data_IF_105513832097
#
_entry.id   IF_105513832097
#
_cell.length_a   1.000
_cell.length_b   1.000
_cell.length_c   1.000
_cell.angle_alpha   90.00
_cell.angle_beta   90.00
_cell.angle_gamma   90.00
#
_symmetry.space_group_name_H-M   'P 1'
#
loop_
_entity.id
_entity.type
_entity.pdbx_description
1 polymer ?
#
# COMPACT_ATOMS: atom_id res chain seq x y z
N UNK A 1 30.06 -11.53 13.19
CA UNK A 1 29.55 -10.74 14.98
C UNK A 1 28.01 -11.86 14.98
N UNK A 2 28.23 -12.66 15.49
CA UNK A 2 26.84 -13.39 16.04
C UNK A 2 26.38 -12.59 17.21
N UNK A 3 24.70 -11.98 16.91
CA UNK A 3 23.73 -11.47 17.96
C UNK A 3 23.60 -12.20 18.92
N UNK A 4 24.26 -12.71 20.12
CA UNK A 4 23.56 -13.31 21.43
C UNK A 4 21.62 -12.56 22.23
N UNK A 5 21.69 -13.62 22.41
CA UNK A 5 19.99 -13.05 23.12
C UNK A 5 20.43 -12.54 24.52
N UNK A 6 20.24 -11.60 25.30
CA UNK A 6 19.95 -11.43 26.50
C UNK A 6 18.48 -11.12 27.21
N UNK A 7 18.58 -12.68 27.39
CA UNK A 7 17.18 -12.88 28.21
C UNK A 7 17.18 -12.35 29.49
N UNK A 8 17.71 -11.76 30.28
CA UNK A 8 17.39 -10.68 31.65
C UNK A 8 16.78 -9.11 30.38
N UNK A 9 17.46 -8.71 29.87
CA UNK A 9 16.91 -7.55 29.56
C UNK A 9 15.44 -7.63 28.69
N UNK A 10 15.24 -8.85 28.05
CA UNK A 10 14.23 -8.94 27.29
C UNK A 10 12.82 -9.31 28.52
N UNK A 11 13.26 -9.75 29.04
CA UNK A 11 11.96 -9.65 30.33
C UNK A 11 11.54 -8.79 31.27
N UNK A 12 12.39 -7.79 31.06
CA UNK A 12 12.46 -6.45 31.57
C UNK A 12 11.96 -5.95 30.69
N UNK A 13 11.92 -5.70 29.59
CA UNK A 13 11.48 -4.72 28.22
C UNK A 13 10.13 -4.98 27.65
N UNK A 14 9.87 -6.66 27.92
CA UNK A 14 8.50 -7.54 27.40
C UNK A 14 7.40 -6.47 28.12
N UNK A 15 7.28 -6.58 29.53
CA UNK A 15 6.32 -5.69 30.30
C UNK A 15 5.59 -3.96 29.27
N UNK A 16 6.96 -3.16 29.51
CA UNK A 16 7.31 -2.07 29.32
C UNK A 16 6.55 -1.94 27.74
N UNK A 17 7.25 -2.49 26.73
CA UNK A 17 6.19 -2.32 25.72
C UNK A 17 5.10 -2.92 25.70
N UNK A 18 4.34 -3.89 26.18
CA UNK A 18 2.89 -4.37 26.53
C UNK A 18 2.05 -2.94 26.86
N UNK A 19 2.69 -2.77 28.09
CA UNK A 19 2.24 -1.34 28.41
C UNK A 19 2.20 -0.23 28.11
N UNK A 20 3.18 -0.03 26.82
CA UNK A 20 3.00 1.26 26.29
C UNK A 20 1.91 0.93 24.67
N UNK A 21 2.01 -0.12 24.03
CA UNK A 21 1.61 -0.48 23.14
C UNK A 21 0.01 -0.45 23.73
N UNK A 22 -0.90 -1.05 24.88
CA UNK A 22 -1.77 -0.75 25.38
C UNK A 22 -2.28 0.53 25.80
N UNK A 23 -1.64 1.21 25.90
CA UNK A 23 -1.92 2.75 26.67
C UNK A 23 -1.99 3.95 24.99
N UNK A 24 -0.62 4.50 25.03
CA UNK A 24 -0.18 5.61 24.23
C UNK A 24 0.54 5.28 23.05
N UNK A 25 0.81 3.78 23.02
CA UNK A 25 2.00 3.93 22.02
C UNK A 25 3.20 3.56 22.34
N UNK A 26 4.17 3.05 21.50
CA UNK A 26 5.83 2.79 22.08
C UNK A 26 5.97 4.49 21.78
N UNK A 27 5.50 5.22 20.32
CA UNK A 27 5.80 6.88 20.03
C UNK A 27 5.06 7.89 21.03
N UNK A 28 4.12 7.47 21.86
CA UNK A 28 2.93 8.38 22.10
C UNK A 28 2.24 8.43 21.37
N UNK A 29 2.09 7.87 20.23
CA UNK A 29 0.41 8.40 19.90
C UNK A 29 0.40 6.34 19.42
N UNK A 30 -1.21 5.95 18.79
CA UNK A 30 -1.27 5.05 18.70
C UNK A 30 -1.96 4.70 16.90
N UNK A 31 -2.49 6.13 16.58
CA UNK A 31 -3.04 6.41 15.47
C UNK A 31 -2.09 6.34 14.18
N UNK A 32 -1.90 5.69 13.12
CA UNK A 32 -1.36 5.57 12.19
C UNK A 32 -2.08 6.32 10.84
N UNK A 33 -1.30 7.26 9.79
CA UNK A 33 -1.91 7.78 8.75
C UNK A 33 -2.56 7.32 8.03
N UNK A 34 -2.49 5.87 8.06
CA UNK A 34 -3.36 4.84 6.76
C UNK A 34 -4.58 4.54 7.91
N UNK A 35 -4.91 4.68 8.65
CA UNK A 35 -6.13 4.10 9.61
C UNK A 35 -7.58 5.61 9.53
N UNK A 36 -7.07 6.74 8.50
CA UNK A 36 -7.63 7.83 8.54
C UNK A 36 -8.10 7.85 6.87
N UNK A 37 -9.07 6.98 6.77
CA UNK A 37 -9.75 7.40 5.27
C UNK A 37 -9.84 8.42 4.99
N UNK A 38 -9.96 8.64 3.37
CA UNK A 38 -10.96 9.60 2.83
C UNK A 38 -12.12 10.39 3.24
N UNK A 39 -12.71 11.61 2.89
CA UNK A 39 -13.94 12.13 3.16
C UNK A 39 -15.04 11.28 2.76
N UNK A 40 -15.82 11.04 3.21
CA UNK A 40 -16.96 10.02 2.45
C UNK A 40 -16.52 8.23 2.11
N UNK A 41 -15.62 8.14 2.54
CA UNK A 41 -15.09 6.52 2.20
C UNK A 41 -15.31 5.23 3.10
N UNK A 42 -16.14 4.84 3.36
CA UNK A 42 -16.92 3.72 4.41
C UNK A 42 -15.33 2.96 4.83
N UNK A 43 -14.81 2.41 5.44
CA UNK A 43 -13.65 1.68 6.16
C UNK A 43 -14.21 0.49 5.66
N UNK A 44 -13.22 -0.71 5.22
CA UNK A 44 -13.69 -1.89 4.58
C UNK A 44 -14.43 -1.68 3.03
N UNK A 45 -14.59 -0.85 2.65
CA UNK A 45 -15.17 -0.43 1.06
C UNK A 45 -14.16 -0.97 0.23
N UNK A 46 -14.92 -1.23 -1.04
CA UNK A 46 -14.11 -1.70 -2.57
C UNK A 46 -13.04 -0.03 -2.46
N UNK A 47 -13.55 1.54 -2.32
CA UNK A 47 -12.77 2.66 -2.08
C UNK A 47 -11.71 2.33 -1.35
N UNK A 48 -12.06 2.19 -0.24
CA UNK A 48 -11.03 2.05 1.05
C UNK A 48 -9.64 1.58 1.23
N UNK A 49 -10.16 -0.22 0.59
CA UNK A 49 -9.20 -0.90 0.06
C UNK A 49 -8.33 -0.62 -0.89
N UNK A 50 -9.04 -0.11 -2.13
CA UNK A 50 -8.07 0.39 -3.38
C UNK A 50 -7.11 1.83 -2.80
N UNK A 51 -7.49 2.94 -2.03
CA UNK A 51 -6.90 3.62 -1.35
C UNK A 51 -5.77 3.23 -0.61
N UNK A 52 -6.09 2.63 0.29
CA UNK A 52 -4.36 1.85 0.88
C UNK A 52 -3.81 0.92 0.24
N UNK A 53 -4.37 0.13 -0.71
CA UNK A 53 -3.65 -0.33 -1.32
C UNK A 53 -2.39 0.36 -2.54
N UNK A 54 -2.95 1.23 -3.30
CA UNK A 54 -2.22 1.83 -4.08
C UNK A 54 -1.25 2.80 -3.41
N UNK A 55 -1.85 3.25 -2.38
CA UNK A 55 -1.19 4.33 -1.29
C UNK A 55 0.08 3.29 -0.76
N UNK A 56 -0.16 2.49 -0.13
CA UNK A 56 1.35 1.54 0.50
C UNK A 56 2.01 1.17 -0.71
N UNK A 57 1.97 0.77 -1.78
CA UNK A 57 2.72 0.50 -3.01
C UNK A 57 3.53 1.74 -2.96
N UNK A 58 3.50 2.21 -2.86
CA UNK A 58 4.55 3.71 -3.11
C UNK A 58 5.56 4.19 -1.67
N UNK A 59 4.68 3.80 -0.78
CA UNK A 59 5.05 4.04 0.98
C UNK A 59 6.76 3.59 1.32
N UNK A 60 7.80 3.12 -0.08
CA UNK A 60 8.97 2.82 0.57
C UNK A 60 9.59 3.85 0.43
N UNK A 61 10.30 4.67 1.90
CA UNK A 61 11.43 5.13 1.63
C UNK A 61 10.66 6.92 1.45
N UNK A 62 9.55 6.75 2.38
CA UNK A 62 8.63 8.05 2.13
C UNK A 62 8.70 8.41 3.47
N UNK A 63 8.23 10.17 3.86
CA UNK A 63 7.45 10.59 4.85
C UNK A 63 5.98 9.63 4.68
N UNK A 64 5.47 8.77 5.78
CA UNK A 64 4.80 8.52 6.13
C UNK A 64 2.55 9.18 5.55
N UNK A 65 3.69 10.40 6.70
CA UNK A 65 2.54 11.61 7.31
C UNK A 65 2.27 12.41 5.79
N UNK A 66 2.93 12.75 5.70
CA UNK A 66 3.05 13.62 4.17
C UNK A 66 2.43 12.84 2.73
N UNK A 67 2.74 11.33 3.03
CA UNK A 67 2.45 10.67 2.01
C UNK A 67 0.70 10.17 1.67
N UNK A 68 0.32 9.86 3.02
CA UNK A 68 -1.06 9.68 3.58
C UNK A 68 -1.70 11.00 3.13
N UNK A 69 -1.44 12.29 3.38
CA UNK A 69 -1.88 13.30 3.68
C UNK A 69 -2.33 13.93 2.18
N UNK A 70 -1.25 13.46 1.40
CA UNK A 70 -1.55 13.87 0.17
C UNK A 70 -1.85 12.68 -1.01
N UNK A 71 -2.29 12.04 -0.72
CA UNK A 71 -3.04 10.81 -1.42
C UNK A 71 -4.52 10.96 -0.92
N UNK A 72 -5.35 11.49 0.75
CA UNK A 72 -6.36 11.60 0.91
C UNK A 72 -6.75 13.32 -0.04
N UNK A 73 -5.85 14.08 -0.23
CA UNK A 73 -6.06 15.03 -1.11
C UNK A 73 -6.35 14.94 -2.46
N UNK A 74 -5.43 13.71 -3.19
CA UNK A 74 -5.67 13.32 -4.36
C UNK A 74 -7.06 12.45 -4.87
N UNK A 75 -7.42 11.88 -3.38
CA UNK A 75 -8.49 10.85 -3.59
C UNK A 75 -9.54 12.31 -3.77
N UNK A 76 -9.90 12.96 -2.77
CA UNK A 76 -10.77 14.21 -2.41
C UNK A 76 -10.93 15.23 -3.77
N UNK A 77 -9.88 15.63 -4.31
CA UNK A 77 -10.03 16.17 -5.88
C UNK A 77 -11.13 15.39 -6.74
N UNK A 78 -11.78 15.73 -7.30
CA UNK A 78 -12.78 15.29 -8.23
C UNK A 78 -12.00 15.17 -9.63
N UNK A 79 -10.68 16.18 -9.61
CA UNK A 79 -10.12 16.00 -10.82
C UNK A 79 -8.90 14.59 -11.09
N UNK A 80 -8.87 14.50 -9.86
CA UNK A 80 -7.21 13.07 -9.30
C UNK A 80 -8.01 12.11 -8.65
N UNK A 81 -9.19 12.04 -8.47
CA UNK A 81 -10.07 10.63 -7.62
C UNK A 81 -10.12 9.42 -8.63
N UNK A 82 -10.00 9.48 -9.92
CA UNK A 82 -10.26 8.73 -11.12
C UNK A 82 -8.23 7.25 -10.43
N UNK A 83 -7.60 8.29 -10.19
CA UNK A 83 -6.51 7.80 -9.91
C UNK A 83 -6.60 6.32 -8.86
N UNK A 84 -7.22 6.07 -8.13
CA UNK A 84 -7.74 5.08 -7.47
C UNK A 84 -8.43 4.20 -8.36
N UNK A 85 -9.11 4.75 -9.64
CA UNK A 85 -10.14 3.48 -9.51
C UNK A 85 -9.09 2.67 -11.03
N UNK A 86 -9.12 1.77 -11.00
CA UNK A 86 -8.42 0.85 -11.85
C UNK A 86 -8.60 0.75 -13.28
N UNK A 87 -9.95 0.47 -13.18
CA UNK A 87 -10.41 0.63 -14.65
C UNK A 87 -10.05 2.10 -15.78
N UNK A 88 -10.66 3.32 -14.60
CA UNK A 88 -10.04 4.52 -15.10
C UNK A 88 -8.54 4.55 -15.42
N UNK A 89 -7.93 4.02 -14.93
CA UNK A 89 -5.94 4.12 -15.21
C UNK A 89 -5.81 3.37 -16.11
N UNK A 90 -6.60 2.57 -16.41
CA UNK A 90 -6.48 1.24 -17.70
C UNK A 90 -6.47 2.09 -18.98
N UNK A 91 -7.74 2.81 -18.42
CA UNK A 91 -8.58 3.82 -19.90
C UNK A 91 -7.24 5.16 -19.99
N UNK A 92 -6.63 5.90 -19.10
CA UNK A 92 -5.81 7.27 -19.25
C UNK A 92 -4.81 7.07 -19.51
N UNK A 93 -4.44 7.86 -20.28
CA UNK A 93 -2.97 7.87 -20.92
C UNK A 93 -1.86 8.16 -19.78
N UNK A 94 -0.61 7.50 -19.72
CA UNK A 94 0.50 7.62 -18.73
C UNK A 94 0.40 8.69 -18.56
N UNK A 95 1.36 9.96 -19.66
CA UNK A 95 1.71 11.18 -19.44
C UNK A 95 0.51 12.21 -18.28
N UNK A 96 -1.19 11.96 -18.49
CA UNK A 96 -1.69 12.36 -18.12
C UNK A 96 -1.50 11.78 -16.37
N UNK A 97 -1.77 10.44 -16.08
CA UNK A 97 -1.39 9.69 -15.22
C UNK A 97 -0.58 10.16 -14.13
N UNK A 98 1.13 10.43 -14.87
CA UNK A 98 2.46 10.91 -14.67
C UNK A 98 2.06 12.59 -13.65
N UNK A 99 1.24 13.78 -14.74
CA UNK A 99 0.63 14.82 -14.39
C UNK A 99 0.31 14.94 -12.96
N UNK A 100 -1.25 14.36 -12.96
CA UNK A 100 -2.13 14.53 -11.76
C UNK A 100 -1.72 13.83 -10.44
N UNK A 101 -0.59 13.08 -10.83
CA UNK A 101 0.40 12.39 -9.90
C UNK A 101 0.84 13.37 -8.65
N UNK A 102 1.35 14.43 -9.57
CA UNK A 102 1.91 15.74 -9.31
C UNK A 102 1.23 16.95 -8.49
N UNK A 103 -0.03 16.76 -8.99
CA UNK A 103 -0.99 17.80 -8.50
C UNK A 103 -1.16 18.14 -7.10
N UNK A 104 -1.02 17.26 -5.88
CA UNK A 104 -1.23 17.42 -4.51
C UNK A 104 -0.10 16.58 -4.18
N UNK A 105 1.24 16.41 -4.82
CA UNK A 105 2.34 15.48 -4.10
C UNK A 105 2.86 14.68 -3.79
N UNK A 106 1.75 13.37 -4.62
CA UNK A 106 1.24 12.15 -4.43
C UNK A 106 2.45 11.66 -4.77
N UNK A 107 3.34 11.64 -5.64
CA UNK A 107 4.64 11.15 -6.40
C UNK A 107 5.68 11.81 -6.12
N UNK A 108 6.57 11.24 -5.79
CA UNK A 108 8.00 12.24 -5.20
C UNK A 108 8.87 11.54 -6.59
N UNK A 109 9.23 10.51 -6.43
CA UNK A 109 9.77 10.06 -7.98
C UNK A 109 8.80 9.60 -9.10
N UNK A 110 8.69 10.82 -9.45
CA UNK A 110 7.55 10.98 -10.63
C UNK A 110 7.34 10.01 -11.63
N UNK A 111 8.20 9.54 -12.82
CA UNK A 111 8.23 8.59 -13.54
C UNK A 111 7.76 7.09 -12.67
N UNK A 112 8.80 6.94 -11.39
CA UNK A 112 8.75 5.76 -11.02
C UNK A 112 7.55 5.17 -10.18
N UNK A 113 7.42 6.12 -9.22
CA UNK A 113 5.79 6.30 -8.27
C UNK A 113 4.52 5.68 -9.48
N UNK A 114 4.52 6.80 -10.76
CA UNK A 114 3.36 6.50 -11.62
C UNK A 114 3.17 5.34 -11.98
N UNK A 115 4.68 4.55 -12.41
CA UNK A 115 5.00 3.22 -13.10
C UNK A 115 4.65 2.26 -11.89
N UNK A 116 4.37 2.30 -10.95
CA UNK A 116 4.36 0.86 -9.53
C UNK A 116 2.86 1.21 -9.56
N UNK A 117 2.25 2.53 -9.50
CA UNK A 117 0.74 3.03 -8.97
C UNK A 117 -0.20 2.39 -10.13
N UNK A 118 0.09 2.62 -11.18
CA UNK A 118 -0.72 2.01 -12.66
C UNK A 118 0.16 0.72 -12.73
N UNK A 119 1.13 0.27 -12.26
CA UNK A 119 1.42 -1.15 -12.63
C UNK A 119 0.38 -2.18 -11.54
N UNK A 120 0.82 -1.97 -10.21
CA UNK A 120 -0.64 -2.43 -9.17
C UNK A 120 -1.59 -2.36 -9.43
N UNK A 121 -2.11 -1.37 -10.11
CA UNK A 121 -3.48 -0.95 -10.58
C UNK A 121 -4.26 -1.82 -11.24
N UNK A 122 -3.44 -1.92 -12.45
CA UNK A 122 -3.95 -2.69 -13.95
C UNK A 122 -3.64 -4.56 -13.44
N UNK A 123 -2.96 -4.77 -12.26
CA UNK A 123 -2.76 -5.70 -12.35
C UNK A 123 -3.77 -6.40 -11.13
N UNK A 124 -4.15 -5.90 -10.50
CA UNK A 124 -5.44 -6.05 -9.60
C UNK A 124 -7.18 -5.94 -10.65
N UNK A 125 -6.99 -4.55 -11.64
CA UNK A 125 -7.90 -4.65 -12.81
C UNK A 125 -8.01 -5.93 -13.24
N UNK A 126 -6.73 -6.91 -13.96
CA UNK A 126 -6.75 -7.46 -15.48
C UNK A 126 -7.38 -8.68 -14.83
N UNK A 127 -6.47 -9.09 -13.47
CA UNK A 127 -6.44 -10.71 -12.75
C UNK A 127 -8.05 -10.62 -11.79
N UNK A 128 -8.07 -9.81 -11.55
CA UNK A 128 -9.21 -9.46 -9.81
C UNK A 128 -10.14 -8.86 -9.85
N UNK A 129 -10.90 -8.22 -11.26
CA UNK A 129 -12.06 -7.29 -11.81
C UNK A 129 -11.59 -5.60 -10.88
N UNK A 130 -10.18 -5.40 -10.42
CA UNK A 130 -10.26 -4.12 -9.87
C UNK A 130 -10.40 -4.18 -8.50
N UNK A 131 -10.60 -5.45 -7.67
CA UNK A 131 -11.17 -5.74 -6.30
C UNK A 131 -10.01 -6.44 -5.84
N UNK A 132 -8.52 -5.72 -5.01
CA UNK A 132 -8.11 -6.32 -4.15
C UNK A 132 -8.37 -7.66 -3.06
N UNK A 133 -9.94 -7.47 -2.90
CA UNK A 133 -10.38 -8.82 -2.10
C UNK A 133 -10.71 -9.67 -2.91
N UNK A 134 -10.79 -10.16 -3.77
CA UNK A 134 -10.69 -11.11 -4.79
C UNK A 134 -9.05 -11.86 -5.00
N UNK A 135 -8.36 -11.08 -4.87
CA UNK A 135 -6.67 -11.88 -4.47
C UNK A 135 -6.57 -12.16 -3.70
N UNK A 136 -6.64 -11.63 -2.73
CA UNK A 136 -7.29 -12.21 -1.21
C UNK A 136 -7.79 -13.66 -1.51
N UNK A 137 -8.79 -13.76 -1.58
CA UNK A 137 -9.84 -14.57 -1.74
C UNK A 137 -9.19 -15.95 -2.47
N UNK A 138 -8.67 -15.35 -3.79
CA UNK A 138 -7.67 -16.38 -4.31
C UNK A 138 -6.95 -16.80 -3.78
N UNK A 139 -6.21 -16.17 -2.64
CA UNK A 139 -5.06 -16.98 -2.19
C UNK A 139 -5.76 -17.94 -1.25
N UNK A 140 -7.08 -18.14 -0.68
CA UNK A 140 -7.75 -18.71 0.68
C UNK A 140 -7.46 -17.86 1.75
N UNK A 141 -7.00 -16.47 1.58
CA UNK A 141 -7.13 -15.81 3.21
C UNK A 141 -5.53 -15.95 3.41
N UNK A 142 -4.55 -16.91 3.16
CA UNK A 142 -3.48 -17.74 3.25
C UNK A 142 -2.55 -16.08 3.56
N UNK A 143 -2.02 -15.89 4.55
CA UNK A 143 -1.10 -15.09 4.60
C UNK A 143 0.43 -15.29 4.01
N UNK A 144 0.92 -16.23 4.35
CA UNK A 144 1.92 -16.93 3.37
C UNK A 144 1.90 -17.32 1.93
N UNK A 145 0.93 -17.63 1.78
CA UNK A 145 0.48 -17.83 0.00
C UNK A 145 -0.14 -16.66 -0.51
N UNK A 146 -0.72 -15.25 0.09
CA UNK A 146 -0.27 -14.11 0.09
C UNK A 146 0.64 -13.27 -0.41
N UNK A 147 1.65 -12.88 0.45
CA UNK A 147 2.82 -12.91 0.18
C UNK A 147 3.84 -13.41 -0.57
N UNK A 148 3.82 -14.36 -0.76
CA UNK A 148 4.39 -15.59 -1.99
C UNK A 148 3.69 -15.10 -3.42
N UNK A 149 2.46 -15.00 -3.56
CA UNK A 149 1.87 -14.60 -4.41
C UNK A 149 2.29 -13.03 -4.92
N UNK A 150 2.45 -12.02 -4.05
CA UNK A 150 2.42 -10.76 -4.24
C UNK A 150 4.11 -10.78 -4.51
N UNK A 151 5.23 -11.79 -4.04
CA UNK A 151 6.78 -11.85 -4.58
C UNK A 151 7.28 -11.95 -6.36
N UNK A 152 5.78 -13.56 -6.77
CA UNK A 152 6.00 -14.53 -7.59
C UNK A 152 4.99 -13.98 -8.63
N UNK A 153 4.25 -13.08 -8.74
CA UNK A 153 3.30 -13.44 -9.68
C UNK A 153 3.43 -12.14 -10.51
N UNK A 154 3.22 -12.32 -12.22
CA UNK A 154 4.10 -11.47 -13.23
C UNK A 154 3.02 -11.70 -14.53
N UNK A 155 3.19 -10.57 -15.44
CA UNK A 155 2.48 -10.73 -16.72
C UNK A 155 3.81 -9.74 -17.53
N UNK A 156 3.35 -10.45 -18.55
CA UNK A 156 4.28 -10.85 -20.01
C UNK A 156 4.19 -9.15 -20.69
N UNK A 157 5.00 -8.62 -20.76
CA UNK A 157 5.36 -6.86 -21.42
C UNK A 157 6.92 -6.69 -22.01
N UNK A 158 6.32 -5.68 -23.29
CA UNK A 158 7.69 -5.79 -24.09
C UNK A 158 8.60 -6.64 -24.00
N UNK A 159 8.26 -8.00 -24.63
CA UNK A 159 9.20 -9.28 -24.72
C UNK A 159 10.11 -9.76 -23.50
N UNK A 160 9.44 -9.15 -22.34
CA UNK A 160 9.92 -9.90 -20.88
C UNK A 160 8.94 -9.99 -19.84
N UNK A 161 8.91 -10.62 -18.89
CA UNK A 161 8.02 -10.80 -17.64
C UNK A 161 8.51 -9.26 -16.98
N UNK A 162 7.34 -8.76 -16.40
CA UNK A 162 6.80 -7.93 -14.97
C UNK A 162 6.19 -8.52 -14.05
N UNK A 163 6.65 -7.67 -12.79
CA UNK A 163 6.34 -8.51 -11.60
C UNK A 163 5.12 -7.77 -11.76
N UNK A 164 3.58 -8.03 -11.29
CA UNK A 164 2.44 -7.64 -11.03
C UNK A 164 3.03 -6.67 -9.82
N UNK A 165 3.46 -6.70 -9.01
CA UNK A 165 3.23 -6.03 -7.71
C UNK A 165 4.93 -5.39 -7.27
N UNK A 166 5.26 -4.53 -7.89
CA UNK A 166 6.65 -3.45 -7.90
C UNK A 166 5.95 -3.05 -6.46
N UNK A 167 7.13 -2.87 -5.57
CA UNK A 167 7.57 -2.73 -3.41
C UNK A 167 6.09 -3.12 -2.92
N UNK A 168 5.27 -3.37 -3.33
CA UNK A 168 4.26 -4.08 -2.54
C UNK A 168 4.72 -5.92 -2.52
N UNK A 169 5.29 -5.97 -3.31
CA UNK A 169 6.11 -7.63 -3.08
C UNK A 169 7.09 -7.63 -2.28
N UNK A 170 7.76 -6.54 -1.44
CA UNK A 170 8.51 -6.74 -0.50
C UNK A 170 8.24 -6.71 0.86
N UNK A 171 9.87 -7.51 1.43
CA UNK A 171 9.51 -7.91 2.35
C UNK A 171 9.22 -6.81 3.87
N UNK A 172 8.64 -5.66 3.05
CA UNK A 172 8.04 -4.62 4.67
C UNK A 172 6.96 -4.34 4.12
N UNK A 173 6.85 -3.32 2.68
CA UNK A 173 5.56 -3.23 2.10
C UNK A 173 4.56 -4.17 2.35
N UNK A 174 4.43 -5.37 1.70
CA UNK A 174 3.57 -6.46 1.56
C UNK A 174 3.09 -7.14 2.67
N UNK A 175 3.69 -7.51 4.10
CA UNK A 175 3.17 -7.26 5.15
C UNK A 175 2.62 -6.48 5.76
N UNK A 176 2.59 -4.81 5.50
CA UNK A 176 2.07 -4.08 5.79
C UNK A 176 1.28 -3.61 5.43
N UNK A 177 0.76 -4.31 4.46
CA UNK A 177 -0.42 -3.93 3.30
C UNK A 177 -1.34 -4.71 3.82
N UNK A 178 -1.09 -5.98 4.46
CA UNK A 178 -1.84 -7.19 5.21
C UNK A 178 -2.56 -6.98 6.06
N UNK A 179 -1.87 -6.46 6.85
CA UNK A 179 -2.33 -5.29 8.39
C UNK A 179 -3.23 -4.66 8.67
N UNK A 180 -3.18 -3.77 7.63
CA UNK A 180 -4.00 -2.59 7.04
C UNK A 180 -5.51 -2.81 7.23
N UNK A 181 -6.59 -2.26 8.10
CA UNK A 181 -8.12 -2.39 7.91
C UNK A 181 -8.38 -1.40 7.60
#
# INVERSE_FOLDING_TARGET
>A
MALSSDIPKGHRIAPLLYEAFRTTGIHGRVDMPEDRPPQGVESGSLEHILFLTLTVAIDYQRDAHALWESARRTYEDPETRYLFNPAALYETQYSKIVADMQKHGLSKKIQRDAFIWRTVALSFYKKWNGDPRNFLADCGHDGPTILRRLREDQHPGSGRNYTDFPFLRGNKIGPLWLRMR
#
